data_IF_169871154918
#
_entry.id   IF_169871154918
#
_cell.length_a   1.000
_cell.length_b   1.000
_cell.length_c   1.000
_cell.angle_alpha   90.00
_cell.angle_beta   90.00
_cell.angle_gamma   90.00
#
_symmetry.space_group_name_H-M   'P 1'
#
loop_
_entity.id
_entity.type
_entity.pdbx_description
1 polymer ?
#
# COMPACT_ATOMS: atom_id res chain seq x y z
N UNK A 1 -23.77 0.91 -5.56
CA UNK A 1 -22.38 0.76 -5.68
C UNK A 1 -22.33 -0.99 -5.78
N UNK A 2 -21.96 -1.95 -7.15
CA UNK A 2 -22.42 -3.04 -7.77
C UNK A 2 -22.18 -4.10 -6.56
N UNK A 3 -20.89 -3.49 -5.42
CA UNK A 3 -20.75 -4.65 -4.81
C UNK A 3 -21.60 -4.42 -3.24
N UNK A 4 -22.05 -3.18 -3.20
CA UNK A 4 -23.53 -3.23 -2.06
C UNK A 4 -24.21 -4.12 -2.29
N UNK A 5 -24.47 -4.86 -3.63
CA UNK A 5 -25.90 -5.13 -4.12
C UNK A 5 -25.29 -7.16 -3.93
N UNK A 6 -24.20 -6.95 -4.30
CA UNK A 6 -23.62 -8.58 -4.81
C UNK A 6 -23.34 -9.48 -2.86
N UNK A 7 -23.17 -7.95 -1.75
CA UNK A 7 -22.95 -8.36 -0.19
C UNK A 7 -24.39 -8.34 0.13
N UNK A 8 -25.55 -8.39 0.51
CA UNK A 8 -26.81 -8.26 0.98
C UNK A 8 -26.44 -8.52 2.55
N UNK A 9 -25.89 -9.48 2.96
CA UNK A 9 -25.22 -9.68 4.32
C UNK A 9 -24.06 -8.27 5.30
N UNK A 10 -23.71 -7.28 4.35
CA UNK A 10 -22.63 -7.08 5.21
C UNK A 10 -23.59 -5.60 5.49
N UNK A 11 -23.37 -5.35 6.59
CA UNK A 11 -24.18 -4.42 7.75
C UNK A 11 -23.45 -3.40 7.28
N UNK A 12 -22.31 -2.76 6.84
CA UNK A 12 -21.08 -1.52 6.44
C UNK A 12 -20.27 -2.29 5.32
N UNK A 13 -20.23 -1.03 4.27
CA UNK A 13 -19.72 -1.23 3.23
C UNK A 13 -18.08 -0.38 3.11
N UNK A 14 -17.08 -0.37 3.51
CA UNK A 14 -15.84 0.31 3.65
C UNK A 14 -15.22 0.55 2.04
N UNK A 15 -15.06 1.50 1.87
CA UNK A 15 -13.79 1.50 1.04
C UNK A 15 -12.44 2.23 1.83
N UNK A 16 -11.32 0.73 0.86
CA UNK A 16 -10.20 1.09 1.32
C UNK A 16 -8.80 0.91 0.10
N UNK A 17 -7.76 1.65 0.22
CA UNK A 17 -7.00 2.20 -0.33
C UNK A 17 -5.40 1.56 -0.02
N UNK A 18 -4.72 0.77 -1.55
CA UNK A 18 -3.72 -0.19 -0.84
C UNK A 18 -2.72 -0.09 -1.95
N UNK A 19 -1.49 0.27 -1.18
CA UNK A 19 -0.17 0.53 -2.34
C UNK A 19 0.86 0.34 -1.46
N UNK A 20 1.88 -0.16 -2.22
CA UNK A 20 3.69 -0.53 -1.91
C UNK A 20 4.66 0.50 -2.12
N UNK A 21 4.82 0.96 -0.79
CA UNK A 21 6.27 1.72 -0.78
C UNK A 21 7.36 1.27 -0.44
N UNK A 22 8.76 2.03 -1.46
CA UNK A 22 9.54 1.57 -1.10
C UNK A 22 10.44 2.55 -0.06
N UNK A 23 11.79 1.83 1.19
CA UNK A 23 12.08 2.79 1.43
C UNK A 23 13.84 2.19 1.34
N UNK A 24 14.56 2.37 0.42
CA UNK A 24 16.20 2.15 0.46
C UNK A 24 17.06 2.96 0.77
N UNK A 25 18.06 2.46 0.84
CA UNK A 25 19.56 2.90 1.35
C UNK A 25 19.84 3.94 0.09
N UNK A 26 19.37 4.09 -1.14
CA UNK A 26 20.03 4.92 -2.01
C UNK A 26 19.39 6.76 -1.97
N UNK A 27 20.52 7.00 -0.90
CA UNK A 27 20.66 8.44 -1.20
C UNK A 27 20.18 9.76 -2.01
N UNK A 28 19.96 11.09 -1.41
CA UNK A 28 19.78 12.08 -2.67
C UNK A 28 21.28 13.30 -2.03
N UNK A 29 21.35 13.74 -3.14
CA UNK A 29 22.33 14.63 -2.88
C UNK A 29 21.23 15.94 -2.31
N UNK A 30 21.89 16.62 -1.17
CA UNK A 30 21.44 17.46 -0.50
C UNK A 30 21.80 18.61 -0.19
N UNK A 31 21.80 20.00 -0.15
CA UNK A 31 22.72 21.05 -0.04
C UNK A 31 23.07 20.62 1.59
N UNK A 32 24.74 21.25 1.48
CA UNK A 32 24.75 21.02 3.20
C UNK A 32 25.45 22.68 3.00
N UNK A 33 25.81 23.08 4.29
CA UNK A 33 26.57 24.16 4.84
C UNK A 33 27.64 23.51 4.74
N UNK A 34 29.28 24.43 4.68
CA UNK A 34 30.34 24.42 4.88
C UNK A 34 30.99 25.31 4.95
N UNK A 35 31.89 25.92 5.38
CA UNK A 35 33.35 26.64 5.86
C UNK A 35 33.22 27.57 4.42
N UNK A 36 33.11 28.40 4.38
CA UNK A 36 33.63 29.65 2.91
C UNK A 36 35.05 29.15 2.72
N UNK A 37 35.52 28.72 1.44
CA UNK A 37 36.76 28.34 1.01
C UNK A 37 36.78 26.81 0.76
N UNK A 38 35.74 26.27 1.31
CA UNK A 38 35.99 24.43 1.27
C UNK A 38 34.89 24.02 0.35
N UNK A 39 35.18 22.67 0.02
CA UNK A 39 34.06 22.34 -0.57
C UNK A 39 34.35 20.72 -0.81
N UNK A 40 33.62 20.40 0.84
CA UNK A 40 33.46 18.92 1.20
C UNK A 40 32.50 17.83 -0.09
N UNK A 41 33.28 16.76 -0.47
CA UNK A 41 32.56 15.57 -1.39
C UNK A 41 31.61 15.11 -1.08
N UNK A 42 30.43 15.20 -1.31
CA UNK A 42 29.20 14.40 -0.80
C UNK A 42 29.89 13.06 -1.21
N UNK A 43 29.02 12.52 -0.80
CA UNK A 43 29.19 10.65 -0.57
C UNK A 43 27.68 10.46 -1.01
N UNK A 44 27.23 9.83 -2.19
CA UNK A 44 25.85 9.04 -2.43
C UNK A 44 25.74 8.04 -2.33
N UNK A 45 24.95 7.20 -1.16
CA UNK A 45 24.71 6.08 -1.51
C UNK A 45 24.07 5.28 -2.10
N UNK A 46 24.73 4.38 -2.99
CA UNK A 46 23.72 3.47 -3.97
C UNK A 46 24.07 2.35 -4.18
N UNK A 47 23.98 1.49 -2.50
CA UNK A 47 23.16 0.31 -2.48
C UNK A 47 21.80 0.06 -2.55
N UNK A 48 21.13 -1.00 -3.20
CA UNK A 48 20.06 -1.02 -3.23
C UNK A 48 19.32 -2.05 -2.57
N UNK A 49 19.97 -2.38 -1.08
CA UNK A 49 18.97 -2.77 0.01
C UNK A 49 17.90 -1.70 0.11
N UNK A 50 16.11 -2.27 0.44
CA UNK A 50 15.14 -1.88 0.53
C UNK A 50 14.20 -2.47 1.84
N UNK A 51 14.06 -1.87 2.12
CA UNK A 51 12.39 -2.25 2.77
C UNK A 51 11.55 -1.82 2.02
N UNK A 52 10.71 -2.84 1.94
CA UNK A 52 8.96 -2.86 1.64
C UNK A 52 8.19 -2.24 2.65
N UNK A 53 7.02 -1.52 2.56
CA UNK A 53 5.84 -1.15 3.23
C UNK A 53 4.65 -1.55 2.15
N UNK A 54 3.95 -2.74 2.68
CA UNK A 54 2.70 -2.67 1.91
C UNK A 54 1.37 -2.02 2.76
N UNK A 55 0.39 -1.17 2.57
CA UNK A 55 -0.40 -0.30 3.16
C UNK A 55 -1.51 -0.45 2.67
N UNK A 56 -2.72 -0.47 3.41
CA UNK A 56 -3.91 -0.17 3.23
C UNK A 56 -4.88 0.78 3.82
N UNK A 57 -5.34 2.01 3.39
CA UNK A 57 -5.89 2.61 4.48
C UNK A 57 -7.62 2.99 4.45
N UNK A 58 -8.57 3.37 5.49
CA UNK A 58 -9.66 4.22 5.16
C UNK A 58 -9.74 5.14 5.19
N UNK A 59 -9.92 6.56 4.13
CA UNK A 59 -9.61 7.52 4.93
C UNK A 59 -11.40 8.38 5.77
N UNK A 60 -12.10 7.36 5.03
CA UNK A 60 -13.36 7.33 5.97
C UNK A 60 -13.88 6.99 7.47
N UNK A 61 -12.64 6.25 8.15
CA UNK A 61 -12.45 5.88 9.47
C UNK A 61 -11.16 6.28 9.90
N UNK A 62 -10.37 7.14 9.24
CA UNK A 62 -8.91 7.88 9.86
C UNK A 62 -8.00 6.73 10.62
N UNK A 63 -8.33 5.16 9.52
CA UNK A 63 -7.37 4.31 10.13
C UNK A 63 -6.61 3.24 8.79
N UNK A 64 -5.48 2.27 9.09
CA UNK A 64 -5.20 2.14 8.27
C UNK A 64 -4.41 1.00 8.81
N UNK A 65 -3.52 -0.17 7.92
CA UNK A 65 -2.78 -1.40 8.42
C UNK A 65 -1.63 -1.60 7.52
N UNK A 66 -0.35 -1.63 8.01
CA UNK A 66 0.94 -1.63 7.14
C UNK A 66 1.80 -2.80 7.79
N UNK A 67 2.40 -3.72 6.71
CA UNK A 67 3.48 -4.78 7.02
C UNK A 67 4.64 -3.98 6.58
N UNK A 68 6.03 -4.61 6.93
CA UNK A 68 7.11 -4.20 6.67
C UNK A 68 7.73 -5.43 6.56
N UNK A 69 8.50 -5.31 5.01
CA UNK A 69 8.41 -6.51 4.67
C UNK A 69 10.00 -6.31 3.64
N UNK A 70 11.25 -7.46 3.57
CA UNK A 70 12.42 -7.49 2.90
C UNK A 70 12.01 -7.69 1.23
N UNK A 71 10.98 -8.00 0.58
CA UNK A 71 10.57 -7.79 -0.66
C UNK A 71 8.97 -7.86 -0.57
N UNK A 72 8.38 -7.56 -1.76
CA UNK A 72 7.28 -8.30 -2.50
C UNK A 72 7.08 -8.82 -3.06
N UNK A 73 5.65 -9.77 -2.74
CA UNK A 73 5.10 -10.82 -3.32
C UNK A 73 3.65 -11.13 -3.21
N UNK A 74 3.37 -12.50 -3.70
CA UNK A 74 1.58 -12.24 -3.68
C UNK A 74 1.84 -13.35 -1.73
N UNK A 75 2.72 -13.58 -1.25
CA UNK A 75 2.56 -14.19 0.05
C UNK A 75 2.73 -13.29 1.08
N UNK A 76 3.80 -12.10 0.52
CA UNK A 76 3.18 -10.80 1.05
C UNK A 76 1.97 -9.56 1.02
N UNK A 77 1.76 -10.10 -0.18
CA UNK A 77 -0.21 -9.10 0.01
C UNK A 77 -1.09 -9.96 0.53
N UNK A 78 -0.77 -11.53 0.88
CA UNK A 78 -2.20 -12.57 0.85
C UNK A 78 -1.66 -11.82 2.62
N UNK A 79 -0.71 -12.15 3.29
CA UNK A 79 -0.37 -11.23 4.87
C UNK A 79 -0.74 -10.25 4.80
N UNK A 80 -0.63 -9.37 3.84
CA UNK A 80 -1.24 -8.00 4.49
C UNK A 80 -3.24 -7.81 4.20
N UNK A 81 -3.63 -8.50 3.43
CA UNK A 81 -5.02 -8.77 3.26
C UNK A 81 -5.59 -9.64 4.23
N UNK A 82 -4.70 -10.51 4.63
CA UNK A 82 -5.55 -11.35 6.24
C UNK A 82 -4.87 -10.14 7.65
N UNK A 83 -4.31 -9.50 7.35
CA UNK A 83 -4.07 -8.44 8.49
C UNK A 83 -4.97 -7.21 8.46
N UNK A 84 -5.64 -7.05 7.68
CA UNK A 84 -6.51 -5.54 7.13
C UNK A 84 -7.80 -6.03 7.66
N UNK A 85 -8.01 -7.33 6.84
CA UNK A 85 -9.33 -7.90 7.59
C UNK A 85 -9.60 -8.22 8.24
N UNK A 86 -8.56 -9.08 9.48
CA UNK A 86 -8.92 -8.70 10.60
C UNK A 86 -8.94 -8.06 11.89
N UNK A 87 -9.15 -6.88 11.11
CA UNK A 87 -9.05 -5.13 11.70
C UNK A 87 -10.55 -4.63 11.55
N UNK A 88 -11.37 -5.79 10.58
CA UNK A 88 -12.59 -5.32 10.30
C UNK A 88 -13.53 -4.82 11.62
N UNK A 89 -14.36 -3.91 11.38
CA UNK A 89 -15.87 -4.81 12.48
C UNK A 89 -16.28 -5.42 12.07
N UNK A 90 -17.51 -6.13 13.00
CA UNK A 90 -18.18 -7.39 12.78
C UNK A 90 -19.09 -6.61 11.63
N UNK A 91 -19.66 -7.58 10.64
CA UNK A 91 -20.74 -7.43 9.59
C UNK A 91 -20.32 -6.00 8.29
N UNK A 92 -18.73 -5.65 8.67
CA UNK A 92 -18.54 -4.78 7.84
C UNK A 92 -17.49 -5.64 6.25
N UNK A 93 -17.78 -5.50 5.09
CA UNK A 93 -16.98 -5.35 3.57
C UNK A 93 -16.47 -4.46 3.57
N UNK A 94 -15.20 -4.94 2.87
CA UNK A 94 -14.57 -3.71 2.57
C UNK A 94 -14.57 -3.73 0.97
N UNK A 95 -14.62 -3.04 0.06
CA UNK A 95 -13.45 -2.54 -1.52
C UNK A 95 -12.76 -2.07 -0.89
N UNK A 96 -11.21 -2.93 -1.84
CA UNK A 96 -10.24 -2.77 -1.40
C UNK A 96 -10.10 -2.11 -3.08
N UNK A 97 -9.40 -0.97 -3.33
CA UNK A 97 -9.33 -0.56 -4.65
C UNK A 97 -7.36 -0.76 -4.54
N UNK A 98 -7.06 -1.20 -5.52
CA UNK A 98 -5.17 -2.05 -6.04
C UNK A 98 -4.76 -1.23 -7.16
N UNK A 99 -3.79 -1.11 -7.53
CA UNK A 99 -3.22 -1.02 -8.48
C UNK A 99 -3.26 -2.76 -9.50
N UNK A 100 -2.42 -2.29 -10.64
CA UNK A 100 -2.62 -3.70 -11.80
C UNK A 100 -0.91 -4.46 -11.62
N UNK A 101 -0.24 -4.32 -10.47
CA UNK A 101 1.12 -4.83 -10.22
C UNK A 101 1.00 -6.59 -10.34
N UNK A 102 2.35 -7.30 -10.84
CA UNK A 102 1.47 -8.21 -11.00
C UNK A 102 1.36 -9.58 -10.05
N UNK A 103 1.54 -8.87 -8.71
CA UNK A 103 0.91 -10.10 -7.64
C UNK A 103 -0.28 -9.29 -7.17
N UNK A 104 -1.11 -8.28 -7.40
CA UNK A 104 -2.18 -7.88 -7.50
C UNK A 104 -3.17 -8.94 -8.14
N UNK A 105 -3.16 -9.11 -9.47
CA UNK A 105 -3.69 -9.71 -10.39
C UNK A 105 -2.65 -11.64 -10.70
N UNK A 106 -2.54 -11.88 -9.61
CA UNK A 106 -1.76 -14.00 -9.22
C UNK A 106 -2.87 -14.63 -9.12
N UNK A 107 -3.04 -15.62 -9.68
CA UNK A 107 -4.05 -16.78 -9.66
C UNK A 107 -3.69 -17.04 -8.24
N UNK A 108 -2.91 -16.74 -7.21
CA UNK A 108 -2.44 -17.37 -5.84
C UNK A 108 -2.70 -16.91 -4.56
N UNK A 109 -3.82 -15.64 -5.21
CA UNK A 109 -3.98 -14.47 -4.12
C UNK A 109 -5.28 -15.07 -3.14
N UNK A 110 -5.12 -14.95 -1.73
CA UNK A 110 -5.95 -15.36 -1.29
C UNK A 110 -6.65 -14.10 -0.65
N UNK A 111 -8.10 -13.62 -1.51
CA UNK A 111 -8.87 -12.66 -0.93
C UNK A 111 -9.54 -12.75 0.53
N UNK A 112 -10.08 -12.78 1.23
CA UNK A 112 -10.78 -12.77 2.54
C UNK A 112 -12.16 -12.48 1.74
N UNK A 113 -13.28 -13.41 2.30
CA UNK A 113 -14.59 -13.43 1.91
C UNK A 113 -15.13 -11.65 2.42
N UNK A 114 -14.76 -10.73 3.12
CA UNK A 114 -15.08 -9.55 3.52
C UNK A 114 -14.43 -8.59 2.87
N UNK A 115 -13.77 -9.30 1.73
CA UNK A 115 -13.05 -8.00 0.82
C UNK A 115 -13.49 -8.31 -0.79
N UNK A 116 -13.97 -7.14 -1.54
CA UNK A 116 -13.75 -7.22 -2.92
C UNK A 116 -12.65 -6.21 -3.36
N UNK A 117 -11.81 -6.77 -4.09
CA UNK A 117 -10.65 -6.06 -4.69
C UNK A 117 -11.54 -5.44 -6.45
N UNK A 118 -11.25 -4.30 -6.04
CA UNK A 118 -11.25 -2.86 -7.36
C UNK A 118 -10.16 -2.55 -7.92
N UNK A 119 -9.91 -2.98 -9.46
CA UNK A 119 -8.35 -2.37 -9.88
C UNK A 119 -8.69 -1.04 -10.32
N UNK A 120 -7.54 -0.31 -10.02
CA UNK A 120 -7.80 1.19 -10.56
C UNK A 120 -7.46 0.64 -11.96
N UNK A 121 -7.54 1.92 -12.58
CA UNK A 121 -7.33 1.94 -14.10
C UNK A 121 -5.92 2.20 -14.55
N UNK A 122 -4.83 1.23 -15.38
CA UNK A 122 -3.86 2.00 -15.55
C UNK A 122 -3.19 2.96 -15.30
N UNK A 123 -1.77 3.25 -14.51
CA UNK A 123 -1.06 5.06 -14.24
C UNK A 123 -2.33 6.10 -13.93
N UNK A 124 -3.37 5.64 -12.76
CA UNK A 124 -4.11 6.45 -12.07
C UNK A 124 -3.48 6.80 -10.80
N UNK A 125 -2.29 6.98 -10.14
CA UNK A 125 -2.10 7.19 -9.02
C UNK A 125 -2.72 8.36 -8.33
N UNK A 126 -3.05 9.38 -8.55
CA UNK A 126 -4.30 10.26 -8.43
C UNK A 126 -5.43 9.95 -8.10
N UNK A 127 -5.56 8.87 -8.49
CA UNK A 127 -7.06 7.89 -7.58
C UNK A 127 -6.88 7.33 -6.56
N UNK A 128 -5.38 6.77 -6.03
CA UNK A 128 -5.49 5.80 -5.06
C UNK A 128 -5.03 6.91 -3.58
N UNK A 129 -6.15 7.24 -2.75
CA UNK A 129 -6.17 7.97 -1.54
C UNK A 129 -4.60 7.50 -0.32
N UNK A 130 -3.91 6.48 -0.59
CA UNK A 130 -3.05 6.19 0.25
C UNK A 130 -1.77 6.66 -0.58
N UNK A 131 -1.50 7.24 -1.93
CA UNK A 131 -0.08 7.97 -2.17
C UNK A 131 -0.06 9.16 -1.62
N UNK A 132 -1.04 9.86 -0.99
CA UNK A 132 -0.95 10.85 -0.06
C UNK A 132 0.00 10.74 1.11
N UNK A 133 -0.50 9.29 1.93
CA UNK A 133 0.75 8.95 3.03
C UNK A 133 1.73 8.77 2.96
N UNK A 134 2.34 8.63 1.84
CA UNK A 134 3.73 8.27 1.35
C UNK A 134 4.39 10.04 1.23
#
# INVERSE_FOLDING_TARGET
MQVAADHPEAERIEVWFQDEARVGQKGRMVRRWFQRGTRPRMVKDQRYRSAYILGAVCPARDTGAAIVLTHVSVMAMNLLLAEVAAQFPAGTHAVMLIDNAGWHIANDLRVPLNISLVHLPPYSPELNAIEKVW
#
